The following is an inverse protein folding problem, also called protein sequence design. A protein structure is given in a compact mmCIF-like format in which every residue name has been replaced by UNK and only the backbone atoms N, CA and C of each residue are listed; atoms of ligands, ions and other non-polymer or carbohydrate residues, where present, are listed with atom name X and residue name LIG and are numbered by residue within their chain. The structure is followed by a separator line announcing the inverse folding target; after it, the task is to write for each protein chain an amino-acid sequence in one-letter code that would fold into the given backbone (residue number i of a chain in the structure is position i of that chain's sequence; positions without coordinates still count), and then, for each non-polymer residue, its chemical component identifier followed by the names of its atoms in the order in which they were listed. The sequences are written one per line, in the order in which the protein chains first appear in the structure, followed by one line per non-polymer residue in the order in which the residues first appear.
data_IF_021224828961
#
_entry.id   IF_021224828961
#
_cell.length_a   1.000
_cell.length_b   1.000
_cell.length_c   1.000
_cell.angle_alpha   90.00
_cell.angle_beta   90.00
_cell.angle_gamma   90.00
#
_symmetry.space_group_name_H-M   'P 1'
#
loop_
_entity.id
_entity.type
_entity.pdbx_description
1 polymer ?
#
# COMPACT_ATOMS: atom_id res chain seq x y z
N UNK A 1 -26.28 16.84 -6.39
CA UNK A 1 -25.19 17.78 -6.62
C UNK A 1 -25.37 18.71 -7.42
N UNK A 2 -26.10 19.54 -7.29
CA UNK A 2 -26.32 20.77 -8.25
C UNK A 2 -26.47 22.23 -7.77
N UNK A 3 -25.85 21.99 -6.30
CA UNK A 3 -25.21 23.29 -6.05
C UNK A 3 -23.79 23.89 -6.11
N UNK A 4 -22.89 22.88 -6.57
CA UNK A 4 -21.34 23.03 -7.11
C UNK A 4 -21.20 22.96 -8.30
N UNK A 5 -20.60 23.26 -8.71
CA UNK A 5 -20.04 22.92 -10.51
C UNK A 5 -18.75 22.38 -10.32
N UNK A 6 -18.23 21.88 -11.43
CA UNK A 6 -17.05 20.91 -11.68
C UNK A 6 -16.01 21.69 -11.15
N UNK A 7 -15.93 22.80 -11.15
CA UNK A 7 -14.69 23.58 -10.58
C UNK A 7 -14.69 23.69 -8.95
N UNK A 8 -15.78 23.75 -8.71
CA UNK A 8 -16.45 23.79 -7.20
C UNK A 8 -15.44 22.44 -6.51
N UNK A 9 -16.01 21.55 -7.38
CA UNK A 9 -15.88 19.99 -6.86
C UNK A 9 -14.61 19.50 -7.07
N UNK A 10 -13.52 20.03 -7.74
CA UNK A 10 -11.77 19.99 -7.72
C UNK A 10 -11.07 20.65 -6.64
N UNK A 11 -12.06 21.88 -6.39
CA UNK A 11 -11.21 22.33 -5.05
C UNK A 11 -11.81 21.30 -3.82
N UNK A 12 -12.91 21.15 -3.49
CA UNK A 12 -13.27 20.17 -2.64
C UNK A 12 -12.53 19.28 -2.58
N UNK A 13 -11.68 18.09 -3.66
CA UNK A 13 -10.98 17.21 -4.02
C UNK A 13 -10.20 17.87 -3.96
N UNK A 14 -9.29 18.24 -3.69
CA UNK A 14 -8.07 19.28 -3.44
C UNK A 14 -7.90 18.96 -1.94
N UNK A 15 -8.84 20.34 -1.27
CA UNK A 15 -9.28 20.32 0.23
C UNK A 15 -9.07 18.94 1.04
N UNK A 16 -9.96 17.72 0.48
CA UNK A 16 -9.90 16.90 1.19
C UNK A 16 -8.32 15.80 0.73
N UNK A 17 -8.17 15.87 -0.31
CA UNK A 17 -6.37 15.67 -0.60
C UNK A 17 -5.55 16.14 0.20
N UNK A 18 -5.61 17.34 0.61
CA UNK A 18 -4.41 17.89 1.38
C UNK A 18 -4.52 17.25 3.26
N UNK A 19 -5.71 17.51 3.49
CA UNK A 19 -6.38 17.14 4.93
C UNK A 19 -5.89 15.48 4.88
N UNK A 20 -5.55 14.53 4.04
CA UNK A 20 -5.60 13.57 3.79
C UNK A 20 -3.66 12.87 3.71
N UNK A 21 -3.03 13.54 3.09
CA UNK A 21 -1.50 13.78 2.73
C UNK A 21 -0.94 14.24 4.12
N UNK A 22 -1.12 14.93 4.60
CA UNK A 22 -1.10 16.29 5.90
C UNK A 22 -0.96 15.26 6.58
N UNK A 23 -2.09 14.97 7.22
CA UNK A 23 -2.53 14.28 8.52
C UNK A 23 -1.99 12.44 8.67
N UNK A 24 -2.52 11.97 7.37
CA UNK A 24 -2.88 10.55 7.13
C UNK A 24 -1.51 9.90 6.17
N UNK A 25 -0.68 10.39 5.22
CA UNK A 25 0.21 10.27 4.51
C UNK A 25 1.57 10.98 4.46
N UNK A 26 2.72 11.57 3.28
CA UNK A 26 3.51 12.09 3.28
C UNK A 26 3.90 13.47 4.26
N UNK A 27 2.38 14.26 4.91
CA UNK A 27 3.24 15.17 5.78
C UNK A 27 4.34 15.09 6.79
N UNK A 28 4.22 13.85 7.31
CA UNK A 28 4.71 13.90 8.01
C UNK A 28 5.57 12.38 8.41
N UNK A 29 6.71 11.63 8.59
CA UNK A 29 7.25 10.56 8.25
C UNK A 29 6.04 9.75 9.29
N UNK A 30 5.85 10.20 10.69
CA UNK A 30 5.30 9.39 11.72
C UNK A 30 3.71 8.36 10.82
N UNK A 31 3.44 9.56 10.32
CA UNK A 31 1.82 9.08 9.85
C UNK A 31 2.21 7.56 8.76
N UNK A 32 3.66 7.84 8.33
CA UNK A 32 3.46 6.26 7.45
C UNK A 32 3.80 4.90 8.48
N UNK A 33 4.53 5.92 9.41
CA UNK A 33 5.23 4.74 10.31
C UNK A 33 3.71 4.45 10.87
N UNK A 34 2.96 4.35 11.52
CA UNK A 34 1.78 4.56 12.20
C UNK A 34 1.20 2.77 11.69
N UNK A 35 1.35 2.60 10.36
CA UNK A 35 1.05 1.52 9.92
C UNK A 35 2.34 -0.03 9.57
N UNK A 36 3.10 0.52 10.57
CA UNK A 36 4.02 -0.89 10.49
C UNK A 36 4.40 -2.02 11.22
N UNK A 37 3.16 -2.05 12.03
CA UNK A 37 3.16 -3.12 12.53
C UNK A 37 2.16 -4.07 11.66
N UNK A 38 0.92 -3.57 10.93
CA UNK A 38 -0.15 -3.75 10.20
C UNK A 38 1.08 -4.55 9.01
N UNK A 39 1.52 -3.71 8.68
CA UNK A 39 2.60 -3.94 7.31
C UNK A 39 3.79 -5.35 8.16
N UNK A 40 4.30 -5.52 9.26
CA UNK A 40 4.94 -6.57 9.93
C UNK A 40 3.51 -7.95 9.80
N UNK A 41 2.87 -7.91 10.39
CA UNK A 41 1.44 -8.73 9.78
C UNK A 41 1.73 -9.84 8.67
N UNK A 42 1.52 -8.53 7.82
CA UNK A 42 0.88 -9.09 6.43
C UNK A 42 2.32 -9.74 5.82
N UNK A 43 3.37 -9.69 6.30
CA UNK A 43 4.45 -10.06 5.79
C UNK A 43 4.79 -11.71 6.51
N UNK A 44 4.53 -11.26 7.94
CA UNK A 44 4.72 -12.80 9.08
C UNK A 44 3.77 -13.73 8.38
N UNK A 45 1.94 -13.37 7.43
CA UNK A 45 1.05 -14.25 7.42
C UNK A 45 2.08 -14.83 5.97
N UNK A 46 1.96 -13.61 5.29
CA UNK A 46 2.96 -14.39 3.72
C UNK A 46 3.97 -15.24 4.35
N UNK A 47 5.00 -15.17 4.97
CA UNK A 47 5.76 -16.21 5.18
C UNK A 47 5.67 -17.24 5.93
N UNK A 48 4.72 -17.06 6.81
CA UNK A 48 4.00 -18.33 7.28
C UNK A 48 3.33 -19.61 6.38
N UNK A 49 2.88 -19.14 5.55
CA UNK A 49 1.89 -19.80 3.95
C UNK A 49 3.18 -20.12 3.27
N UNK A 50 4.58 -19.53 2.81
CA UNK A 50 5.63 -19.43 2.09
C UNK A 50 6.13 -20.83 2.98
N UNK A 51 6.27 -20.47 4.04
CA UNK A 51 6.93 -21.86 5.16
C UNK A 51 6.32 -22.80 5.08
N UNK A 52 4.58 -23.08 5.18
CA UNK A 52 3.94 -24.07 5.36
C UNK A 52 4.33 -25.25 4.01
N UNK A 53 4.14 -24.26 2.96
CA UNK A 53 4.14 -24.72 1.49
C UNK A 53 5.53 -24.95 1.19
N UNK A 54 6.71 -25.00 1.49
CA UNK A 54 8.14 -25.38 1.35
C UNK A 54 8.32 -26.55 1.92
N UNK A 55 7.33 -27.24 3.03
CA UNK A 55 7.30 -28.43 4.09
C UNK A 55 6.53 -29.06 3.47
N UNK A 56 5.60 -29.11 2.43
CA UNK A 56 4.57 -29.79 1.66
C UNK A 56 3.31 -29.85 2.85
N UNK A 57 3.02 -28.91 4.01
CA UNK A 57 2.41 -28.70 4.74
C UNK A 57 0.67 -27.76 4.21
N UNK A 58 -0.36 -28.19 4.68
CA UNK A 58 -1.56 -27.59 4.14
C UNK A 58 -1.21 -26.18 4.72
N UNK A 59 -1.99 -25.19 4.10
CA UNK A 59 -1.67 -23.65 4.13
C UNK A 59 -3.01 -23.59 5.36
N UNK A 60 -2.22 -22.87 7.04
CA UNK A 60 -3.58 -22.96 7.79
C UNK A 60 -4.20 -21.81 7.58
N UNK A 61 -3.75 -20.65 6.84
CA UNK A 61 -4.54 -19.39 6.87
C UNK A 61 -4.40 -19.19 5.51
N UNK A 62 -5.20 -19.71 4.37
CA UNK A 62 -5.38 -19.39 2.46
C UNK A 62 -5.67 -17.81 2.63
N UNK A 63 -6.44 -17.53 3.05
CA UNK A 63 -7.32 -16.40 3.06
C UNK A 63 -7.19 -15.27 4.55
N UNK A 64 -6.74 -13.97 4.51
CA UNK A 64 -6.94 -13.37 5.60
C UNK A 64 -7.49 -12.00 5.32
N UNK A 65 -8.69 -11.48 5.71
CA UNK A 65 -9.42 -10.37 5.66
C UNK A 65 -9.69 -9.66 7.02
N UNK A 66 -9.27 -8.60 6.44
CA UNK A 66 -8.87 -7.31 7.52
C UNK A 66 -9.87 -6.52 7.17
N UNK A 67 -10.84 -5.44 8.18
CA UNK A 67 -11.49 -4.55 7.57
C UNK A 67 -11.19 -3.31 8.66
N UNK A 68 -10.51 -2.12 8.04
CA UNK A 68 -10.23 -1.28 8.43
C UNK A 68 -10.86 0.09 7.85
N UNK A 69 -10.42 1.04 8.34
CA UNK A 69 -10.87 2.83 8.11
C UNK A 69 -9.98 3.23 6.98
N UNK A 70 -9.98 4.27 6.27
CA UNK A 70 -9.40 4.76 5.24
C UNK A 70 -7.71 5.37 5.64
N UNK A 71 -8.36 5.89 7.22
CA UNK A 71 -7.08 5.88 8.01
C UNK A 71 -5.76 5.14 8.23
N UNK A 72 -6.26 3.58 8.21
CA UNK A 72 -5.56 2.80 8.40
C UNK A 72 -4.93 2.39 6.61
N UNK A 73 -5.61 2.40 5.91
CA UNK A 73 -5.38 1.81 4.42
C UNK A 73 -4.33 2.54 3.48
N UNK A 74 -4.52 4.57 4.14
CA UNK A 74 -3.93 5.42 3.27
C UNK A 74 -2.59 5.29 3.98
N UNK A 75 -1.83 5.45 5.52
CA UNK A 75 -0.61 5.61 5.84
C UNK A 75 0.41 3.74 5.63
N UNK A 76 -0.37 2.91 5.12
CA UNK A 76 0.27 1.70 4.64
C UNK A 76 0.77 2.18 3.44
N UNK A 77 -0.50 2.28 2.28
CA UNK A 77 -0.04 2.65 1.43
C UNK A 77 0.95 3.79 1.00
N UNK A 78 0.91 4.42 1.88
CA UNK A 78 2.45 5.80 1.89
C UNK A 78 3.48 5.37 2.73
N UNK A 79 3.42 4.47 3.35
CA UNK A 79 4.86 3.58 4.03
C UNK A 79 5.19 2.55 2.52
N UNK A 80 4.68 2.10 2.22
CA UNK A 80 5.11 1.24 0.77
C UNK A 80 5.45 2.11 -0.54
N UNK A 81 5.14 3.01 0.11
CA UNK A 81 5.77 4.32 -1.05
C UNK A 81 5.16 4.83 -2.22
N UNK A 82 3.70 4.29 -1.97
CA UNK A 82 2.67 4.76 -3.22
C UNK A 82 2.04 6.02 -3.41
N UNK A 83 1.96 6.56 -4.67
CA UNK A 83 1.42 8.06 -4.95
C UNK A 83 1.96 8.82 -4.26
N UNK A 84 3.15 8.95 -4.30
CA UNK A 84 4.07 9.68 -3.84
C UNK A 84 4.64 10.81 -4.53
N UNK A 85 3.99 12.43 -4.53
CA UNK A 85 4.31 13.17 -5.57
C UNK A 85 5.64 14.00 -5.63
N UNK A 86 6.48 14.22 -6.70
CA UNK A 86 7.61 15.08 -6.79
C UNK A 86 7.51 16.38 -6.23
N UNK A 87 6.61 17.40 -5.95
CA UNK A 87 6.58 18.56 -5.25
C UNK A 87 5.54 17.89 -3.93
N UNK A 88 5.50 18.35 -3.13
CA UNK A 88 4.41 18.00 -1.60
C UNK A 88 2.75 18.73 -2.28
N UNK A 89 2.31 18.46 -1.80
CA UNK A 89 0.80 19.19 -1.78
C UNK A 89 0.85 20.14 -1.18
N UNK A 90 0.25 21.13 -1.23
CA UNK A 90 -0.04 22.75 0.23
C UNK A 90 -0.96 23.84 -0.75
N UNK A 91 -1.50 24.52 -0.14
CA UNK A 91 -2.60 25.15 -0.24
C UNK A 91 -2.63 26.12 -1.13
N UNK A 92 -1.19 26.03 -1.91
CA UNK A 92 -1.11 27.69 -2.56
C UNK A 92 -0.38 26.63 -3.66
N UNK A 93 -0.70 25.59 -3.82
CA UNK A 93 -0.28 24.96 -5.26
C UNK A 93 -1.01 24.12 -6.09
N UNK A 94 -2.69 24.53 -5.94
CA UNK A 94 -3.80 23.57 -6.32
C UNK A 94 -3.81 23.39 -7.74
N UNK A 95 -3.46 24.84 -8.02
CA UNK A 95 -3.29 25.16 -9.80
C UNK A 95 -2.00 24.28 -10.91
N UNK A 96 -1.12 24.35 -9.99
CA UNK A 96 0.18 23.45 -10.73
C UNK A 96 -0.21 21.69 -10.21
N UNK A 97 -0.79 21.74 -9.47
CA UNK A 97 -1.04 20.21 -8.77
C UNK A 97 -2.56 19.17 -9.73
N UNK A 98 -2.73 20.22 -10.64
CA UNK A 98 -3.63 19.56 -11.46
C UNK A 98 -3.79 17.98 -12.07
N UNK A 99 -2.18 17.85 -12.03
CA UNK A 99 -1.90 16.16 -12.57
C UNK A 99 -1.31 15.05 -11.57
N UNK A 100 -1.79 15.54 -10.30
CA UNK A 100 -1.09 15.31 -8.71
C UNK A 100 -1.13 13.71 -8.93
N UNK A 101 -0.26 12.42 -8.33
CA UNK A 101 -0.67 11.42 -8.16
C UNK A 101 -1.29 11.35 -6.58
N UNK A 102 -1.30 11.39 -5.42
CA UNK A 102 -1.77 11.86 -4.60
C UNK A 102 -3.16 12.22 -4.53
N UNK A 103 -4.61 11.20 -4.75
CA UNK A 103 -5.53 11.46 -4.64
C UNK A 103 -6.60 11.01 -3.83
N UNK A 104 -6.72 11.10 -2.43
CA UNK A 104 -7.49 10.75 -1.51
C UNK A 104 -8.88 9.62 -2.14
N UNK A 105 -9.42 10.55 -2.81
CA UNK A 105 -10.99 9.75 -3.22
C UNK A 105 -10.68 8.52 -4.16
N UNK A 106 -9.53 8.63 -4.74
CA UNK A 106 -9.36 7.63 -5.82
C UNK A 106 -8.31 6.10 -5.02
N UNK A 107 -7.48 6.73 -4.10
CA UNK A 107 -6.72 5.79 -3.86
C UNK A 107 -7.54 5.26 -2.65
N UNK A 108 -8.00 5.52 -1.66
CA UNK A 108 -8.77 5.05 -0.53
C UNK A 108 -10.61 5.96 -0.87
N UNK A 109 -11.21 5.42 -1.54
CA UNK A 109 -12.65 5.67 -1.92
C UNK A 109 -13.74 4.90 -0.70
N UNK A 110 -14.63 4.94 -0.68
CA UNK A 110 -15.65 3.76 0.26
C UNK A 110 -15.44 2.83 -0.41
N UNK A 111 -15.17 1.65 0.52
CA UNK A 111 -15.18 -0.08 -0.05
C UNK A 111 -14.01 -0.12 -0.45
N UNK A 112 -12.92 0.95 -0.23
CA UNK A 112 -11.70 0.81 -0.88
C UNK A 112 -10.69 -0.52 -0.22
N UNK A 113 -10.09 -1.15 -0.96
CA UNK A 113 -9.23 -2.62 -0.69
C UNK A 113 -7.72 -2.88 -1.22
N UNK A 114 -7.14 -3.17 -0.59
CA UNK A 114 -5.62 -3.82 -0.97
C UNK A 114 -5.47 -5.07 -0.69
N UNK A 115 -5.03 -5.82 -1.81
CA UNK A 115 -5.13 -7.44 -1.28
C UNK A 115 -3.35 -7.52 -2.34
N UNK A 116 -3.05 -8.56 -1.41
CA UNK A 116 -1.83 -9.06 -1.88
C UNK A 116 -2.04 -10.77 -2.19
N UNK A 117 -1.36 -11.05 -3.36
CA UNK A 117 -1.46 -12.40 -3.77
C UNK A 117 -0.67 -13.42 -3.95
N UNK A 118 -0.28 -14.16 -3.32
CA UNK A 118 0.87 -15.06 -3.22
C UNK A 118 0.42 -15.94 -3.92
N UNK A 119 1.55 -16.44 -4.71
CA UNK A 119 1.40 -17.62 -5.92
C UNK A 119 2.39 -18.38 -5.54
N UNK A 120 2.49 -20.49 -5.34
CA UNK A 120 3.53 -20.92 -5.58
C UNK A 120 3.18 -21.17 -7.18
N UNK A 121 4.62 -21.17 -7.66
CA UNK A 121 4.51 -21.54 -9.03
C UNK A 121 5.33 -23.18 -9.80
N UNK A 122 4.74 -23.98 -9.83
CA UNK A 122 5.26 -25.02 -10.25
C UNK A 122 6.39 -25.22 -11.54
N UNK A 123 6.20 -24.40 -12.22
CA UNK A 123 7.31 -24.44 -13.48
C UNK A 123 8.68 -23.21 -13.17
N UNK A 124 8.91 -22.97 -11.49
CA UNK A 124 10.17 -21.84 -11.16
C UNK A 124 11.22 -22.78 -12.16
N UNK A 125 12.32 -21.96 -12.26
CA UNK A 125 13.48 -22.64 -12.94
C UNK A 125 14.62 -22.81 -11.36
N UNK A 126 14.32 -21.88 -11.21
CA UNK A 126 15.16 -21.60 -9.77
C UNK A 126 14.15 -21.42 -8.48
N UNK A 127 14.50 -22.36 -6.91
CA UNK A 127 13.84 -22.20 -5.87
C UNK A 127 13.67 -20.79 -5.60
N UNK A 128 14.60 -20.11 -5.87
CA UNK A 128 13.98 -18.36 -6.08
C UNK A 128 12.71 -17.81 -6.85
N UNK A 129 12.48 -18.52 -7.52
CA UNK A 129 11.50 -18.06 -8.78
C UNK A 129 10.18 -18.49 -8.12
N UNK A 130 10.52 -19.40 -7.11
CA UNK A 130 9.11 -20.50 -6.64
C UNK A 130 7.68 -19.70 -6.25
N UNK A 131 8.20 -18.34 -5.54
CA UNK A 131 6.97 -17.36 -4.75
C UNK A 131 6.70 -16.27 -5.53
N UNK A 132 5.85 -16.19 -5.91
CA UNK A 132 5.44 -14.64 -6.63
C UNK A 132 4.65 -13.69 -6.18
N UNK A 133 4.54 -12.67 -6.35
CA UNK A 133 3.66 -11.88 -5.53
C UNK A 133 2.99 -10.92 -6.28
N UNK A 134 1.50 -10.66 -6.14
CA UNK A 134 0.84 -9.67 -6.73
C UNK A 134 0.24 -8.78 -5.85
N UNK A 135 -0.13 -7.18 -5.90
CA UNK A 135 -0.57 -6.50 -5.61
C UNK A 135 -1.81 -5.52 -6.14
N UNK A 136 -3.17 -5.56 -5.40
CA UNK A 136 -4.67 -5.04 -6.17
C UNK A 136 -4.61 -3.66 -5.06
N UNK A 137 -5.03 -3.14 -5.79
CA UNK A 137 -5.45 -1.83 -4.86
C UNK A 137 -7.30 -1.07 -6.16
N UNK A 138 -7.89 -1.29 -5.13
CA UNK A 138 -9.63 -1.31 -5.44
C UNK A 138 -9.66 -2.34 -6.71
N UNK A 139 -9.31 -3.57 -6.58
CA UNK A 139 -9.38 -5.03 -8.22
C UNK A 139 -8.83 -4.44 -8.96
N UNK A 140 -7.66 -3.07 -9.06
CA UNK A 140 -7.07 -3.28 -9.95
C UNK A 140 -5.27 -3.36 -9.80
N UNK A 141 -4.79 -4.06 -10.69
CA UNK A 141 -2.77 -4.55 -10.11
C UNK A 141 -2.28 -3.14 -9.97
N UNK A 142 -1.63 -3.28 -8.74
CA UNK A 142 -0.81 -2.22 -8.04
C UNK A 142 0.51 -2.86 -8.89
N UNK A 143 1.23 -1.63 -9.56
CA UNK A 143 2.65 -1.90 -10.11
C UNK A 143 3.61 -1.43 -9.00
N UNK A 144 4.49 -2.16 -8.54
CA UNK A 144 5.35 -2.58 -7.71
C UNK A 144 6.48 -1.14 -7.63
N UNK A 145 6.47 -0.08 -6.65
CA UNK A 145 7.60 1.17 -7.11
C UNK A 145 8.70 0.48 -7.08
N UNK A 146 9.67 -0.07 -6.78
CA UNK A 146 10.82 -0.52 -7.33
C UNK A 146 10.79 -1.32 -8.40
N UNK A 147 10.08 -1.49 -9.58
CA UNK A 147 9.89 -1.94 -10.34
C UNK A 147 9.82 -1.70 -11.37
N UNK A 148 8.15 -1.07 -11.43
CA UNK A 148 7.18 -0.87 -12.33
C UNK A 148 6.38 -2.06 -13.12
N UNK A 149 6.23 -3.01 -12.36
CA UNK A 149 6.01 -4.76 -13.00
C UNK A 149 4.51 -4.61 -11.88
N UNK A 150 4.07 -5.54 -12.57
CA UNK A 150 2.57 -6.50 -11.84
C UNK A 150 2.94 -7.01 -10.86
N UNK A 151 3.70 -7.82 -11.24
CA UNK A 151 4.65 -9.36 -10.43
C UNK A 151 5.92 -9.18 -9.98
N UNK A 152 6.01 -9.51 -8.85
CA UNK A 152 7.28 -9.21 -8.39
C UNK A 152 7.72 -10.87 -7.32
N UNK A 153 8.89 -11.74 -7.10
CA UNK A 153 9.58 -12.11 -6.34
C UNK A 153 8.98 -11.90 -5.37
N UNK A 154 8.54 -12.84 -4.12
CA UNK A 154 8.05 -12.62 -2.71
C UNK A 154 9.33 -12.12 -2.05
N UNK A 155 10.59 -12.81 -2.04
CA UNK A 155 11.68 -12.50 -2.08
C UNK A 155 12.31 -10.97 -1.65
N UNK A 156 12.13 -10.71 -3.81
CA UNK A 156 12.53 -9.15 -3.62
C UNK A 156 12.12 -8.13 -3.03
N UNK A 157 9.89 -8.39 -3.19
CA UNK A 157 9.32 -7.23 -2.10
C UNK A 157 9.84 -7.72 -0.71
N UNK A 158 10.29 -8.55 0.05
CA UNK A 158 10.58 -8.92 1.00
C UNK A 158 11.82 -7.69 1.23
N UNK A 159 12.81 -8.16 0.60
CA UNK A 159 14.36 -6.94 0.30
C UNK A 159 13.92 -5.83 0.46
N UNK A 160 13.19 -5.36 -0.35
CA UNK A 160 13.27 -3.95 -0.76
C UNK A 160 12.45 -3.31 0.12
N UNK A 161 11.69 -4.01 1.32
CA UNK A 161 11.44 -3.36 2.52
C UNK A 161 11.56 -3.63 3.87
N UNK A 162 12.85 -4.87 3.86
CA UNK A 162 13.39 -4.95 4.81
C UNK A 162 13.70 -3.85 5.70
N UNK A 163 14.08 -2.93 5.70
CA UNK A 163 13.99 -1.94 6.63
C UNK A 163 12.60 -1.46 7.56
N UNK A 164 11.60 -2.04 7.22
CA UNK A 164 10.20 -1.35 7.89
C UNK A 164 9.72 -2.50 8.53
N UNK A 165 10.25 -3.93 7.86
CA UNK A 165 10.15 -5.70 8.82
C UNK A 165 11.04 -5.03 10.06
N UNK A 166 12.36 -4.83 10.11
CA UNK A 166 13.21 -4.88 11.19
C UNK A 166 13.31 -3.90 11.87
N UNK A 167 12.58 -3.00 11.34
CA UNK A 167 13.07 -1.56 12.57
C UNK A 167 11.81 -0.78 13.08
N UNK A 168 10.49 -1.74 12.88
CA UNK A 168 8.99 -1.67 13.38
C UNK A 168 9.37 -1.42 15.03
N UNK A 169 10.06 -0.14 15.84
CA UNK A 169 10.11 -0.52 17.48
C UNK A 169 8.51 0.44 17.64
N UNK A 170 7.49 0.25 18.19
CA UNK A 170 6.14 0.86 18.74
C UNK A 170 6.33 0.90 20.18
N UNK A 171 6.95 -0.52 20.80
CA UNK A 171 6.86 -0.60 22.19
C UNK A 171 7.55 0.20 22.96
N UNK A 172 8.59 0.98 22.36
CA UNK A 172 9.51 1.96 23.34
C UNK A 172 9.16 3.29 23.38
N UNK A 173 8.07 4.14 23.34
CA UNK A 173 7.44 5.53 23.57
C UNK A 173 6.66 5.44 24.45
#
# INVERSE_FOLDING_TARGET
CSLFNKEDAKVLEYLNDLKQYWKRAYGYNINSQSSCVLFQDIFKNLDKAVSESKRSKPISSPVIIQFGHAETLQPLLSLMGYFKDKVPLNASNYHSQSKRKFRSGRIVPYAANLLFVLYHCDQAKSPKDEYKVQILLNEKLLPFTFSGKTVSLYTKMKNHYKYFLQNCEFAKV
#
